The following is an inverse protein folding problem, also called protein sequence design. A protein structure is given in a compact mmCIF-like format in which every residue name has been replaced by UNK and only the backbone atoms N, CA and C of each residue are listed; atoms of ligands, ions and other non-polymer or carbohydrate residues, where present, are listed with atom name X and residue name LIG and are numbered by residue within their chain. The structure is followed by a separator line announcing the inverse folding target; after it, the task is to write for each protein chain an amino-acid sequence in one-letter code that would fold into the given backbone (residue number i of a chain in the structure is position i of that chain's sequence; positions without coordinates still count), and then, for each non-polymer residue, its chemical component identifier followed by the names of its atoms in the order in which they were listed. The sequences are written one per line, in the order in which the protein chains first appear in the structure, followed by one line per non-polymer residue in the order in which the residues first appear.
data_IF_236273361564
#
_entry.id   IF_236273361564
#
_cell.length_a   1.000
_cell.length_b   1.000
_cell.length_c   1.000
_cell.angle_alpha   90.00
_cell.angle_beta   90.00
_cell.angle_gamma   90.00
#
_symmetry.space_group_name_H-M   'P 1'
#
loop_
_entity.id
_entity.type
_entity.pdbx_description
1 polymer ?
#
# COMPACT_ATOMS: atom_id res chain seq x y z
N UNK A 1 3.10 14.41 -16.89
CA UNK A 1 4.01 14.29 -16.14
C UNK A 1 4.26 12.89 -15.99
N UNK A 2 5.79 12.78 -16.06
CA UNK A 2 6.38 11.40 -16.11
C UNK A 2 6.00 10.63 -14.38
N UNK A 3 5.72 9.64 -14.92
CA UNK A 3 4.85 8.51 -13.97
C UNK A 3 6.03 8.06 -13.35
N UNK A 4 6.32 8.40 -11.94
CA UNK A 4 7.13 7.78 -10.72
C UNK A 4 6.85 6.40 -10.82
N UNK A 5 7.70 5.23 -11.05
CA UNK A 5 8.01 3.82 -10.80
C UNK A 5 9.14 3.43 -9.62
N UNK A 6 9.09 2.73 -9.06
CA UNK A 6 10.17 2.59 -7.96
C UNK A 6 9.45 0.91 -7.26
N UNK A 7 9.77 0.49 -6.38
CA UNK A 7 9.97 -0.91 -5.90
C UNK A 7 10.20 -0.65 -3.86
N UNK A 8 9.83 -1.86 -3.35
CA UNK A 8 10.07 -1.65 -1.76
C UNK A 8 11.30 -2.32 -1.66
N UNK A 9 12.09 -1.61 -0.73
CA UNK A 9 13.42 -1.78 -0.61
C UNK A 9 14.11 -2.02 0.94
N UNK A 10 14.98 -2.33 0.96
CA UNK A 10 15.95 -2.31 2.19
C UNK A 10 16.09 -0.72 3.11
N UNK A 11 15.62 -1.24 4.51
CA UNK A 11 15.67 0.20 5.16
C UNK A 11 16.94 0.19 5.59
N UNK A 12 17.95 -0.73 6.06
CA UNK A 12 19.36 -0.09 6.03
C UNK A 12 20.10 0.27 4.89
N UNK A 13 19.86 -0.19 3.69
CA UNK A 13 20.49 0.42 2.81
C UNK A 13 19.61 0.88 1.56
N UNK A 14 18.65 2.05 1.49
CA UNK A 14 17.40 1.86 0.68
C UNK A 14 17.94 2.61 -0.34
N UNK A 15 19.05 3.55 -0.25
CA UNK A 15 19.60 4.13 -1.90
C UNK A 15 20.36 2.98 -2.40
N UNK A 16 21.05 2.15 -2.03
CA UNK A 16 21.77 0.88 -3.09
C UNK A 16 20.79 0.70 -3.64
N UNK A 17 19.67 -0.41 -3.16
CA UNK A 17 18.55 -0.76 -3.83
C UNK A 17 17.77 0.25 -4.88
N UNK A 18 17.76 1.22 -4.94
CA UNK A 18 17.25 2.40 -5.50
C UNK A 18 18.32 2.87 -6.70
N UNK A 19 19.45 2.44 -6.86
CA UNK A 19 20.41 2.99 -8.02
C UNK A 19 20.33 1.22 -8.71
N UNK A 20 20.33 0.31 -7.83
CA UNK A 20 20.22 -0.71 -8.61
C UNK A 20 19.39 -1.19 -9.61
N UNK A 21 18.06 -0.83 -9.02
CA UNK A 21 16.86 -0.76 -9.73
C UNK A 21 16.03 0.32 -10.58
N UNK A 22 16.65 1.54 -11.01
CA UNK A 22 16.77 2.78 -11.40
C UNK A 22 15.49 3.17 -10.89
N UNK A 23 14.70 3.30 -9.63
CA UNK A 23 13.71 3.66 -9.16
C UNK A 23 13.43 5.21 -8.84
N UNK A 24 12.48 5.99 -9.18
CA UNK A 24 12.10 7.10 -8.85
C UNK A 24 11.47 7.90 -7.35
N UNK A 25 10.84 6.44 -6.69
CA UNK A 25 10.63 6.32 -5.70
C UNK A 25 10.08 5.22 -4.80
N UNK A 26 10.47 5.18 -3.49
CA UNK A 26 10.80 4.21 -3.01
C UNK A 26 9.31 3.82 -1.78
N UNK A 27 9.71 2.59 -1.04
CA UNK A 27 8.30 2.02 -0.28
C UNK A 27 9.47 1.61 0.64
N UNK A 28 9.33 1.60 2.13
CA UNK A 28 9.97 0.53 3.16
C UNK A 28 9.11 0.26 4.52
N UNK A 29 9.51 -0.77 4.97
CA UNK A 29 8.86 -1.10 6.22
C UNK A 29 9.59 -0.15 7.48
N UNK A 30 9.48 0.73 8.25
CA UNK A 30 9.93 0.73 9.27
C UNK A 30 10.16 0.42 10.47
N UNK A 31 11.22 -1.10 10.41
CA UNK A 31 11.37 -1.69 11.43
C UNK A 31 10.84 -3.43 10.75
N UNK A 32 10.75 -4.46 11.02
CA UNK A 32 9.96 -5.74 11.10
C UNK A 32 8.64 -5.66 10.98
N UNK A 33 8.03 -6.21 9.47
CA UNK A 33 6.68 -6.25 9.33
C UNK A 33 6.03 -7.28 10.26
N UNK A 34 6.49 -7.72 10.61
CA UNK A 34 5.54 -9.25 11.56
C UNK A 34 5.98 -9.14 12.67
N UNK A 35 6.04 -7.94 13.17
CA UNK A 35 6.43 -7.27 14.40
C UNK A 35 5.75 -6.35 15.12
N UNK A 36 5.03 -6.64 15.95
CA UNK A 36 4.46 -5.71 17.27
C UNK A 36 5.55 -4.57 17.75
N UNK A 37 6.27 -5.00 17.62
CA UNK A 37 7.77 -4.12 17.95
C UNK A 37 7.61 -3.05 17.42
N UNK A 38 8.14 -1.64 18.12
CA UNK A 38 7.99 -0.11 17.96
C UNK A 38 9.22 -0.21 16.50
N UNK A 39 8.57 0.23 15.03
CA UNK A 39 9.56 0.59 14.23
C UNK A 39 11.36 1.32 14.74
N UNK A 40 11.97 0.78 14.38
CA UNK A 40 13.54 1.44 14.12
C UNK A 40 14.17 1.67 13.49
N UNK A 41 14.73 2.95 12.78
CA UNK A 41 15.46 3.42 11.97
C UNK A 41 16.80 2.93 11.57
N UNK A 42 16.42 2.20 10.50
CA UNK A 42 17.72 0.92 10.48
C UNK A 42 18.91 1.40 9.79
N UNK A 43 18.38 2.52 8.73
CA UNK A 43 19.28 3.26 8.17
C UNK A 43 20.42 4.14 8.75
N UNK A 44 21.56 3.97 9.05
CA UNK A 44 22.48 4.48 9.81
C UNK A 44 22.57 5.55 9.53
N UNK A 45 22.29 6.65 8.85
CA UNK A 45 22.03 7.90 9.48
C UNK A 45 20.47 8.44 10.04
N UNK A 46 19.85 7.28 11.15
CA UNK A 46 19.08 7.61 11.24
C UNK A 46 17.41 8.05 10.52
N UNK A 47 16.84 8.71 11.39
CA UNK A 47 15.51 8.93 10.88
C UNK A 47 16.02 10.21 10.14
N UNK A 48 16.73 11.38 10.60
CA UNK A 48 16.90 12.56 9.68
C UNK A 48 17.96 12.39 8.91
N UNK A 49 18.66 11.49 8.59
CA UNK A 49 19.76 10.89 7.54
C UNK A 49 18.99 10.48 6.60
N UNK A 50 17.83 9.92 6.80
CA UNK A 50 17.19 8.88 5.76
C UNK A 50 16.37 10.03 5.22
N UNK A 51 16.00 10.99 5.76
CA UNK A 51 15.19 12.28 5.06
C UNK A 51 16.00 12.84 4.12
N UNK A 52 17.15 13.32 4.91
CA UNK A 52 18.03 14.40 4.21
C UNK A 52 18.48 13.89 2.78
N UNK A 53 18.90 12.75 3.13
CA UNK A 53 19.22 11.42 1.67
C UNK A 53 18.26 11.82 0.44
N UNK A 54 17.34 11.02 1.20
CA UNK A 54 16.30 10.93 0.47
C UNK A 54 15.61 12.79 -0.47
N UNK A 55 15.90 13.34 0.79
CA UNK A 55 15.32 15.08 -0.31
C UNK A 55 17.04 15.19 -1.26
N UNK A 56 17.49 15.16 -0.97
CA UNK A 56 18.56 15.12 -1.83
C UNK A 56 18.71 14.65 -3.20
N UNK A 57 18.42 13.67 -3.40
CA UNK A 57 18.21 12.60 -4.31
C UNK A 57 16.98 12.78 -5.15
N UNK A 58 15.79 13.79 -4.56
CA UNK A 58 14.67 13.97 -4.92
C UNK A 58 13.94 12.43 -5.02
N UNK A 59 14.22 11.72 -3.76
CA UNK A 59 13.29 10.81 -3.68
C UNK A 59 12.13 10.44 -2.71
N UNK A 60 11.05 10.29 -3.09
CA UNK A 60 9.56 10.32 -2.49
C UNK A 60 9.56 9.13 -1.59
N UNK A 61 9.83 9.14 -0.37
CA UNK A 61 9.05 7.62 0.53
C UNK A 61 7.85 7.61 0.83
N UNK A 62 7.79 5.84 0.61
CA UNK A 62 6.27 5.66 0.97
C UNK A 62 6.79 4.51 2.60
N UNK A 63 5.87 4.39 3.90
CA UNK A 63 6.15 3.50 4.56
C UNK A 63 5.08 2.71 4.23
N UNK A 64 4.99 1.17 4.70
CA UNK A 64 4.48 0.33 4.29
C UNK A 64 4.06 -0.38 6.27
N UNK A 65 2.81 -0.28 6.69
CA UNK A 65 2.42 -0.58 7.74
C UNK A 65 2.99 -2.24 8.38
N UNK A 66 3.55 -2.41 9.34
CA UNK A 66 3.25 -3.80 9.61
C UNK A 66 2.07 -5.11 9.36
N UNK A 67 2.21 -5.64 8.55
CA UNK A 67 1.03 -6.51 7.97
C UNK A 67 0.45 -7.27 9.20
N UNK A 68 0.40 -7.29 11.11
CA UNK A 68 0.00 -7.74 12.13
C UNK A 68 -1.07 -6.84 12.13
N UNK A 69 -1.14 -5.44 11.65
CA UNK A 69 -1.93 -4.82 11.92
C UNK A 69 -3.68 -5.00 11.98
N UNK A 70 -4.30 -4.83 12.71
CA UNK A 70 -6.20 -5.16 12.40
C UNK A 70 -6.68 -4.25 12.65
N UNK A 71 -7.26 -2.88 12.74
CA UNK A 71 -7.71 -2.13 13.15
C UNK A 71 -9.39 -2.44 12.92
N UNK A 72 -9.60 -3.42 12.40
CA UNK A 72 -11.13 -4.00 12.21
C UNK A 72 -11.45 -4.90 13.27
N UNK A 73 -10.46 -5.83 13.71
CA UNK A 73 -10.78 -6.57 14.61
C UNK A 73 -11.54 -6.34 15.78
N UNK A 74 -12.65 -7.52 16.03
CA UNK A 74 -13.37 -7.09 18.06
C UNK A 74 -12.34 -7.33 18.38
N UNK A 75 -11.72 -8.52 18.86
CA UNK A 75 -10.43 -8.70 19.66
C UNK A 75 -9.58 -7.15 20.10
N UNK A 76 -10.13 -6.86 21.32
CA UNK A 76 -9.04 -5.71 21.80
C UNK A 76 -8.07 -5.73 22.31
N UNK A 77 -7.54 -7.31 21.69
CA UNK A 77 -5.93 -7.35 22.59
C UNK A 77 -5.29 -6.85 21.01
N UNK A 78 -5.80 -6.85 19.63
CA UNK A 78 -5.14 -6.65 18.58
C UNK A 78 -5.36 -5.64 18.13
N UNK A 79 -6.97 -5.40 18.26
CA UNK A 79 -6.89 -3.38 17.62
C UNK A 79 -6.45 -2.22 18.73
N UNK A 80 -6.52 -2.52 19.80
CA UNK A 80 -5.82 -1.48 20.19
C UNK A 80 -4.10 -1.24 20.46
N UNK A 81 -3.81 -2.23 20.07
CA UNK A 81 -1.81 -2.33 19.93
C UNK A 81 -2.06 -1.85 18.26
N UNK A 82 -2.72 -2.44 17.71
CA UNK A 82 -2.91 -1.85 16.12
C UNK A 82 -3.04 -0.87 15.60
N UNK A 83 -4.10 0.53 16.22
CA UNK A 83 -4.31 1.73 16.01
C UNK A 83 -2.91 2.32 16.75
N UNK A 84 -2.96 1.99 18.04
CA UNK A 84 -1.01 2.20 18.26
C UNK A 84 -0.14 2.31 17.49
N UNK A 85 -0.20 1.38 16.62
CA UNK A 85 1.20 0.96 15.84
C UNK A 85 1.13 1.35 14.89
N UNK A 86 -0.28 2.09 14.32
CA UNK A 86 -0.44 2.72 13.05
C UNK A 86 -0.24 4.51 13.39
N UNK A 87 -0.71 4.87 14.51
CA UNK A 87 -0.21 6.33 14.59
C UNK A 87 1.58 5.97 14.64
N UNK A 88 2.00 4.72 15.45
CA UNK A 88 2.98 5.11 15.69
C UNK A 88 4.22 4.88 13.98
N UNK A 89 3.32 4.18 12.82
CA UNK A 89 4.06 4.65 11.51
C UNK A 89 3.68 5.33 11.28
N UNK A 90 2.67 6.61 11.30
CA UNK A 90 2.44 7.69 11.17
C UNK A 90 3.59 8.82 11.03
N UNK A 91 3.60 8.63 12.91
CA UNK A 91 4.95 9.60 13.31
C UNK A 91 5.90 9.32 12.66
N UNK A 92 6.52 7.62 12.39
CA UNK A 92 8.23 7.81 12.09
C UNK A 92 7.84 7.96 10.47
N UNK A 93 6.95 7.66 9.51
CA UNK A 93 6.72 8.28 8.10
C UNK A 93 7.06 9.66 8.26
N UNK A 94 6.40 10.14 9.07
CA UNK A 94 6.34 11.70 9.20
C UNK A 94 7.82 12.18 9.27
N UNK A 95 8.46 11.61 9.96
CA UNK A 95 9.90 11.94 11.19
C UNK A 95 10.64 12.22 9.71
N UNK A 96 10.67 11.00 8.60
CA UNK A 96 11.82 10.69 7.38
C UNK A 96 11.02 11.82 6.23
N UNK A 97 10.24 12.26 6.53
CA UNK A 97 9.46 12.92 5.50
C UNK A 97 8.92 12.33 4.41
N UNK A 98 8.23 10.72 4.61
CA UNK A 98 7.69 10.10 3.99
C UNK A 98 6.04 11.18 3.33
N UNK A 99 5.73 10.64 1.94
CA UNK A 99 4.53 11.01 1.51
C UNK A 99 3.33 10.23 1.41
N UNK A 100 3.10 9.34 2.62
CA UNK A 100 2.18 8.55 2.81
C UNK A 100 2.51 7.05 3.54
N UNK A 101 1.22 6.38 4.89
CA UNK A 101 1.44 5.24 5.05
C UNK A 101 0.48 4.55 4.61
N UNK A 102 1.16 3.33 4.02
CA UNK A 102 -0.07 2.11 3.86
C UNK A 102 -0.43 1.07 4.74
N UNK A 103 -1.71 0.66 4.72
CA UNK A 103 -2.27 -0.04 5.74
C UNK A 103 -3.53 -1.06 4.79
N UNK A 104 -3.61 -1.89 5.19
CA UNK A 104 -4.36 -3.27 4.84
C UNK A 104 -5.43 -2.61 5.37
N UNK A 105 -6.05 -3.35 4.63
CA UNK A 105 -7.96 -3.17 5.17
C UNK A 105 -8.55 -3.73 6.40
N UNK A 106 -7.31 -5.11 6.66
CA UNK A 106 -7.43 -5.80 8.09
C UNK A 106 -8.80 -6.69 7.71
N UNK A 107 -9.53 -7.12 8.74
CA UNK A 107 -10.82 -7.94 8.54
C UNK A 107 -11.23 -8.20 10.11
N UNK A 108 -12.22 -9.01 10.14
CA UNK A 108 -12.89 -9.65 11.27
C UNK A 108 -12.88 -11.33 11.22
N UNK A 109 -13.37 -11.81 12.50
CA UNK A 109 -13.12 -13.25 12.26
C UNK A 109 -14.83 -13.59 11.55
N UNK A 110 -14.70 -15.11 11.05
CA UNK A 110 -15.84 -15.57 10.50
C UNK A 110 -17.56 -15.45 11.17
N UNK A 111 -17.04 -15.34 12.58
CA UNK A 111 -17.99 -14.90 13.12
C UNK A 111 -18.78 -14.37 13.60
N UNK A 112 -18.04 -13.04 13.43
CA UNK A 112 -18.59 -11.95 14.10
C UNK A 112 -19.08 -10.79 12.87
N UNK A 113 -19.58 -9.80 13.23
CA UNK A 113 -20.26 -9.02 12.29
C UNK A 113 -19.58 -7.79 11.81
N UNK A 114 -19.76 -7.77 10.60
CA UNK A 114 -19.01 -6.92 9.81
C UNK A 114 -18.89 -5.55 9.95
N UNK A 115 -20.46 -5.14 10.20
CA UNK A 115 -20.66 -3.72 10.62
C UNK A 115 -19.53 -3.50 11.55
N UNK A 116 -19.41 -4.22 12.64
CA UNK A 116 -18.71 -3.57 13.82
C UNK A 116 -17.18 -3.67 13.42
N UNK A 117 -16.79 -4.45 12.50
CA UNK A 117 -15.60 -4.00 11.58
C UNK A 117 -15.26 -2.67 11.01
N UNK A 118 -16.27 -2.11 10.36
CA UNK A 118 -16.49 -0.88 9.65
C UNK A 118 -16.62 0.10 10.59
N UNK A 119 -17.35 -0.03 11.40
CA UNK A 119 -17.29 0.80 12.64
C UNK A 119 -15.96 1.06 13.52
N UNK A 120 -15.05 0.02 13.48
CA UNK A 120 -13.61 -0.05 14.35
C UNK A 120 -13.16 0.70 13.20
N UNK A 121 -12.70 0.50 12.18
CA UNK A 121 -12.41 1.26 10.82
C UNK A 121 -12.66 3.09 10.95
N UNK A 122 -13.98 3.06 11.09
CA UNK A 122 -14.34 4.92 11.45
C UNK A 122 -14.12 5.28 13.05
N UNK A 123 -13.85 4.55 13.78
CA UNK A 123 -13.35 4.89 15.17
C UNK A 123 -12.03 4.82 14.87
N UNK A 124 -11.00 4.04 14.09
CA UNK A 124 -9.57 4.26 14.01
C UNK A 124 -9.08 5.35 13.38
N UNK A 125 -9.65 5.73 12.58
CA UNK A 125 -9.75 6.96 11.66
C UNK A 125 -10.11 8.33 12.56
N UNK A 126 -10.94 8.27 13.71
CA UNK A 126 -11.21 9.26 14.11
C UNK A 126 -10.04 9.33 15.44
N UNK A 127 -9.37 8.23 15.49
CA UNK A 127 -8.42 8.12 16.41
C UNK A 127 -7.07 8.44 16.79
N UNK A 128 -6.33 8.40 14.97
CA UNK A 128 -5.23 8.39 14.44
C UNK A 128 -5.29 9.99 14.31
N UNK A 129 -4.06 10.47 14.54
CA UNK A 129 -3.55 11.66 14.08
C UNK A 129 -3.09 11.84 12.71
N UNK A 130 -2.89 11.50 11.67
CA UNK A 130 -2.71 11.75 10.67
C UNK A 130 -1.92 12.59 10.16
N UNK A 131 -0.04 12.71 10.68
CA UNK A 131 0.39 13.91 10.26
C UNK A 131 0.72 13.72 8.54
N UNK A 132 1.09 12.86 8.21
CA UNK A 132 1.29 12.43 6.60
C UNK A 132 0.04 11.22 6.40
N UNK A 133 -0.18 11.41 5.24
CA UNK A 133 -1.82 10.58 4.13
C UNK A 133 -1.47 9.36 4.69
N UNK A 134 -2.75 8.55 4.94
CA UNK A 134 -3.18 7.16 5.43
C UNK A 134 -3.44 6.57 4.34
N UNK A 135 -3.59 5.50 3.87
CA UNK A 135 -3.74 4.73 2.58
C UNK A 135 -4.15 3.47 2.49
N UNK A 136 -5.47 3.29 2.45
CA UNK A 136 -6.26 2.15 2.73
C UNK A 136 -5.93 1.51 1.39
N UNK A 137 -4.99 0.26 1.36
CA UNK A 137 -4.88 -1.03 0.69
C UNK A 137 -5.71 -1.71 0.56
N UNK A 138 -5.91 -2.14 -0.59
CA UNK A 138 -7.13 -3.62 -1.16
C UNK A 138 -6.17 -4.56 -0.91
N UNK A 139 -6.81 -5.89 -0.26
CA UNK A 139 -6.23 -7.40 0.04
C UNK A 139 -6.67 -8.03 -0.79
N UNK A 140 -5.59 -9.38 -1.05
CA UNK A 140 -5.94 -10.49 -2.19
C UNK A 140 -7.06 -11.80 -0.88
N UNK A 141 -7.02 -11.86 -0.06
CA UNK A 141 -7.16 -12.90 0.39
C UNK A 141 -7.93 -12.55 1.95
N UNK A 142 -8.70 -13.81 2.80
CA UNK A 142 -9.98 -13.68 3.58
C UNK A 142 -11.60 -13.37 2.74
N UNK A 143 -12.43 -14.34 3.33
CA UNK A 143 -13.60 -13.48 3.10
C UNK A 143 -14.12 -12.30 4.00
N UNK A 144 -14.04 -12.35 5.27
CA UNK A 144 -13.94 -11.54 5.97
C UNK A 144 -13.00 -9.87 6.13
N UNK A 145 -11.98 -10.09 5.03
CA UNK A 145 -11.36 -8.78 4.93
C UNK A 145 -12.29 -7.65 4.71
N UNK A 146 -11.86 -6.57 4.93
CA UNK A 146 -12.42 -5.03 5.09
C UNK A 146 -12.16 -4.65 3.06
N UNK A 147 -11.43 -5.24 2.63
CA UNK A 147 -10.81 -4.26 1.62
C UNK A 147 -10.69 -5.30 0.46
N UNK A 148 -10.80 -6.54 0.43
CA UNK A 148 -10.81 -7.80 -0.68
C UNK A 148 -11.88 -7.81 -1.63
N UNK A 149 -13.15 -7.65 -1.42
CA UNK A 149 -13.87 -7.16 -2.44
C UNK A 149 -14.50 -5.46 -2.56
N UNK A 150 -15.15 -5.79 -4.16
CA UNK A 150 -15.75 -4.44 -4.12
C UNK A 150 -16.21 -3.45 -3.39
N UNK A 151 -17.06 -4.08 -2.93
CA UNK A 151 -18.26 -4.17 -2.25
C UNK A 151 -17.84 -3.89 -0.62
N UNK A 152 -16.52 -4.49 -0.22
CA UNK A 152 -15.62 -4.28 0.90
C UNK A 152 -15.22 -3.24 1.29
N UNK A 153 -14.28 -2.71 0.64
CA UNK A 153 -13.73 -1.33 -0.16
C UNK A 153 -14.83 -0.14 -0.06
N UNK A 154 -15.73 -0.05 -0.73
CA UNK A 154 -16.58 0.71 -0.58
C UNK A 154 -17.73 0.87 0.92
N UNK A 155 -17.82 0.09 1.34
CA UNK A 155 -17.87 -0.18 2.75
C UNK A 155 -16.84 0.26 4.01
N UNK A 156 -15.54 0.32 3.33
CA UNK A 156 -14.59 0.95 4.51
C UNK A 156 -14.37 2.16 4.32
N UNK A 157 -14.49 2.56 2.80
CA UNK A 157 -14.21 4.07 2.41
C UNK A 157 -15.35 4.95 3.20
N UNK A 158 -16.44 4.60 3.17
CA UNK A 158 -17.40 4.66 3.96
C UNK A 158 -17.07 5.31 5.20
N UNK A 159 -16.91 4.49 6.24
CA UNK A 159 -16.30 4.55 7.33
C UNK A 159 -15.04 5.59 7.33
N UNK A 160 -14.07 5.84 6.61
CA UNK A 160 -13.31 6.53 6.95
C UNK A 160 -13.92 8.36 6.52
N UNK A 161 -14.58 8.38 5.80
CA UNK A 161 -15.14 9.63 5.42
C UNK A 161 -16.36 9.92 6.62
N UNK A 162 -16.84 8.88 7.16
CA UNK A 162 -18.03 8.99 8.47
C UNK A 162 -16.56 9.52 9.88
N UNK A 163 -15.69 8.92 9.45
CA UNK A 163 -14.40 8.98 10.97
C UNK A 163 -13.68 10.43 10.83
N UNK A 164 -13.96 11.58 9.44
CA UNK A 164 -13.54 12.55 8.98
C UNK A 164 -12.07 12.33 8.47
N UNK A 165 -12.10 11.39 7.57
CA UNK A 165 -10.56 11.32 7.42
C UNK A 165 -9.83 12.09 5.97
N UNK A 166 -11.07 12.84 5.98
CA UNK A 166 -11.31 13.75 4.21
C UNK A 166 -9.76 13.56 3.68
N UNK A 167 -8.75 14.89 3.34
CA UNK A 167 -7.71 14.41 2.75
C UNK A 167 -6.71 14.00 3.25
N UNK A 168 -6.56 13.67 4.24
CA UNK A 168 -5.78 12.75 5.20
C UNK A 168 -5.61 11.30 5.07
N UNK A 169 -7.03 11.05 4.23
CA UNK A 169 -6.82 9.22 3.62
C UNK A 169 -7.04 9.32 2.48
N UNK A 170 -6.36 8.55 1.91
CA UNK A 170 -6.12 7.91 0.68
C UNK A 170 -5.70 6.60 0.36
N UNK A 171 -6.18 5.97 -1.10
CA UNK A 171 -5.82 4.96 -1.55
C UNK A 171 -4.87 4.35 -2.11
N UNK A 172 -4.13 3.25 -2.23
CA UNK A 172 -3.30 2.39 -2.56
C UNK A 172 -3.87 1.21 -3.50
N UNK A 173 -3.92 1.30 -4.83
CA UNK A 173 -4.31 0.11 -5.30
C UNK A 173 -3.45 -0.85 -5.62
N UNK A 174 -3.68 -1.88 -5.65
CA UNK A 174 -2.61 -3.08 -5.60
C UNK A 174 -3.42 -4.16 -6.71
N UNK A 175 -2.75 -4.13 -7.82
CA UNK A 175 -3.13 -4.71 -8.94
C UNK A 175 -3.52 -6.66 -8.59
N UNK A 176 -2.36 -6.64 -8.06
CA UNK A 176 -2.29 -8.61 -7.76
C UNK A 176 -3.46 -8.80 -6.73
N UNK A 177 -3.37 -7.84 -5.63
CA UNK A 177 -4.93 -8.05 -4.20
C UNK A 177 -6.37 -7.84 -5.57
N UNK A 178 -6.30 -6.87 -5.84
CA UNK A 178 -7.70 -6.54 -6.53
C UNK A 178 -7.55 -8.13 -7.58
N UNK A 179 -7.20 -8.63 -8.37
CA UNK A 179 -6.66 -9.84 -9.00
C UNK A 179 -7.38 -10.94 -8.40
N UNK A 180 -6.47 -11.44 -6.95
CA UNK A 180 -6.68 -12.26 -6.25
C UNK A 180 -7.92 -12.26 -5.44
N UNK A 181 -8.19 -11.10 -4.96
CA UNK A 181 -9.89 -10.80 -4.47
C UNK A 181 -10.64 -10.99 -5.73
N UNK A 182 -10.87 -11.19 -6.85
CA UNK A 182 -11.82 -11.15 -7.59
C UNK A 182 -12.30 -9.97 -8.28
N UNK A 183 -11.33 -9.08 -8.24
CA UNK A 183 -12.21 -7.73 -8.71
C UNK A 183 -11.52 -7.56 -10.31
N UNK A 184 -12.83 -7.67 -11.12
CA UNK A 184 -12.33 -7.09 -12.87
C UNK A 184 -11.27 -6.18 -12.84
N UNK A 185 -10.10 -6.06 -13.46
CA UNK A 185 -8.95 -5.29 -13.35
C UNK A 185 -9.77 -3.87 -14.90
N UNK A 186 -10.41 -4.51 -15.65
CA UNK A 186 -11.16 -3.43 -16.56
C UNK A 186 -11.72 -2.25 -16.03
N UNK A 187 -11.44 -1.51 -16.12
CA UNK A 187 -12.13 0.09 -15.78
C UNK A 187 -11.95 -0.01 -14.37
N UNK A 188 -10.88 -0.45 -13.13
CA UNK A 188 -11.09 -0.63 -12.03
C UNK A 188 -10.66 1.08 -11.29
N UNK A 189 -9.78 1.41 -12.03
CA UNK A 189 -9.32 2.56 -11.73
C UNK A 189 -10.92 3.99 -11.42
N UNK A 190 -11.46 3.78 -12.44
CA UNK A 190 -12.57 4.68 -12.97
C UNK A 190 -13.62 4.32 -11.38
N UNK A 191 -13.94 2.66 -11.31
CA UNK A 191 -14.48 2.57 -10.49
C UNK A 191 -14.38 2.56 -9.21
N UNK A 192 -12.87 2.98 -8.82
CA UNK A 192 -12.40 2.84 -7.54
C UNK A 192 -12.41 4.33 -7.44
N UNK A 193 -12.11 5.50 -8.16
CA UNK A 193 -12.38 6.57 -8.07
C UNK A 193 -13.22 7.31 -7.95
N UNK A 194 -14.10 6.39 -8.75
CA UNK A 194 -16.03 7.03 -8.08
C UNK A 194 -16.25 6.67 -6.67
N UNK A 195 -16.25 5.65 -6.18
CA UNK A 195 -15.96 5.38 -4.58
C UNK A 195 -14.70 6.13 -3.88
N UNK A 196 -13.72 6.21 -3.77
CA UNK A 196 -12.71 7.08 -2.89
C UNK A 196 -12.16 8.84 -3.58
N UNK A 197 -12.77 9.54 -4.67
CA UNK A 197 -12.50 10.39 -5.78
C UNK A 197 -10.96 10.28 -5.76
N UNK A 198 -9.80 8.95 -5.42
CA UNK A 198 -8.67 9.11 -5.61
C UNK A 198 -7.49 7.65 -5.35
N UNK A 199 -6.58 8.10 -6.38
CA UNK A 199 -5.83 6.93 -6.39
C UNK A 199 -4.56 7.52 -5.92
N UNK A 200 -4.32 7.25 -5.06
CA UNK A 200 -2.89 8.13 -4.67
C UNK A 200 -1.56 7.22 -4.55
N UNK A 201 -1.44 5.57 -4.97
CA UNK A 201 -0.30 5.04 -4.74
C UNK A 201 -0.67 4.13 -5.96
N UNK A 202 -0.27 3.26 -6.69
CA UNK A 202 -0.57 2.05 -7.36
C UNK A 202 1.00 0.93 -6.88
N UNK A 203 0.24 -0.49 -6.44
CA UNK A 203 1.13 -1.14 -5.98
C UNK A 203 0.72 -2.23 -7.26
N UNK A 204 1.80 -1.83 -8.56
CA UNK A 204 1.88 -2.28 -9.88
C UNK A 204 2.61 -3.92 -9.39
N UNK A 205 1.36 -4.42 -9.60
CA UNK A 205 2.22 -6.01 -9.11
C UNK A 205 1.47 -6.96 -9.88
N UNK A 206 2.17 -8.13 -10.83
CA UNK A 206 1.54 -9.57 -11.29
C UNK A 206 0.94 -10.29 -10.25
N UNK A 207 -0.11 -11.23 -10.41
CA UNK A 207 -0.66 -12.43 -10.03
C UNK A 207 0.16 -13.53 -10.62
N UNK A 208 0.78 -14.53 -8.98
CA UNK A 208 1.24 -15.99 -9.47
C UNK A 208 -0.11 -16.21 -10.08
N UNK A 209 -0.83 -16.22 -9.11
CA UNK A 209 -2.10 -17.08 -9.08
C UNK A 209 -3.38 -16.46 -10.13
N UNK A 210 -4.32 -17.57 -10.22
CA UNK A 210 -5.72 -17.25 -11.24
C UNK A 210 -6.36 -16.39 -10.38
N UNK A 211 -7.17 -15.44 -11.14
CA UNK A 211 -8.32 -14.45 -10.67
C UNK A 211 -9.27 -15.12 -9.88
N UNK A 212 -9.52 -14.31 -8.58
CA UNK A 212 -10.37 -14.41 -7.10
C UNK A 212 -9.63 -15.72 -6.27
N UNK A 213 -8.75 -16.08 -6.81
CA UNK A 213 -7.88 -17.24 -5.69
C UNK A 213 -7.80 -17.07 -4.36
N UNK A 214 -7.63 -15.53 -4.16
CA UNK A 214 -7.35 -15.12 -2.41
C UNK A 214 -6.10 -15.29 -2.00
N UNK A 215 -5.35 -15.49 -3.08
CA UNK A 215 -3.70 -15.85 -2.37
C UNK A 215 -3.17 -14.71 -2.80
N UNK A 216 -2.21 -14.29 -1.92
CA UNK A 216 -1.01 -12.80 -2.03
C UNK A 216 0.38 -13.54 -2.55
N UNK A 217 0.46 -13.48 -4.09
CA UNK A 217 1.54 -13.63 -4.27
C UNK A 217 2.24 -13.34 -5.61
N UNK A 218 2.90 -12.18 -5.63
CA UNK A 218 2.92 -11.24 -6.68
C UNK A 218 4.10 -11.69 -7.30
N UNK A 219 3.91 -11.78 -8.71
CA UNK A 219 5.05 -11.99 -10.28
C UNK A 219 5.32 -10.96 -10.77
N UNK A 220 6.70 -10.80 -10.89
CA UNK A 220 6.99 -10.02 -12.70
C UNK A 220 6.04 -9.28 -13.24
N UNK A 221 5.96 -8.30 -13.77
CA UNK A 221 4.82 -7.72 -14.70
C UNK A 221 5.16 -8.35 -15.70
N UNK A 222 5.94 -8.95 -16.23
CA UNK A 222 5.50 -9.94 -17.72
C UNK A 222 5.50 -11.22 -17.50
N UNK A 223 5.48 -11.98 -16.03
CA UNK A 223 5.47 -13.41 -15.99
C UNK A 223 4.16 -14.04 -14.78
N UNK A 224 3.50 -13.22 -14.71
CA UNK A 224 2.07 -13.80 -14.11
C UNK A 224 1.08 -14.24 -14.76
N UNK A 225 -0.50 -14.36 -14.46
CA UNK A 225 -1.70 -14.69 -14.90
C UNK A 225 -2.30 -13.38 -14.98
N UNK A 226 -1.99 -11.74 -14.89
CA UNK A 226 -2.69 -11.28 -15.29
C UNK A 226 -1.91 -10.21 -16.28
N UNK A 227 -2.80 -10.56 -17.64
CA UNK A 227 -2.16 -9.80 -18.76
C UNK A 227 -1.39 -8.52 -18.71
N UNK A 228 -0.19 -8.43 -19.24
CA UNK A 228 0.73 -7.06 -18.95
C UNK A 228 -0.14 -5.57 -18.87
N UNK A 229 -0.53 -5.99 -20.34
CA UNK A 229 -1.15 -4.49 -20.58
C UNK A 229 -2.56 -4.58 -20.24
N UNK A 230 -2.73 -4.82 -18.99
CA UNK A 230 -4.30 -4.38 -18.14
C UNK A 230 -3.28 -3.98 -17.02
N UNK A 231 -1.94 -4.00 -16.70
CA UNK A 231 -1.17 -3.42 -15.33
C UNK A 231 -0.34 -2.01 -16.20
N UNK A 232 -0.55 -2.04 -17.26
CA UNK A 232 -0.02 -0.88 -18.02
C UNK A 232 -1.54 0.12 -18.42
N UNK A 233 -2.56 -0.69 -18.19
CA UNK A 233 -3.73 0.78 -18.30
C UNK A 233 -3.89 1.16 -17.12
N UNK A 234 -3.98 0.07 -16.33
CA UNK A 234 -4.39 0.91 -14.68
C UNK A 234 -3.21 1.77 -14.18
N UNK A 235 -2.15 1.57 -14.75
CA UNK A 235 -0.82 2.15 -14.30
C UNK A 235 -1.11 4.07 -15.19
N UNK A 236 -1.06 3.69 -15.82
CA UNK A 236 -1.55 5.34 -17.12
C UNK A 236 -3.00 6.10 -17.11
N UNK A 237 -3.88 5.12 -16.17
CA UNK A 237 -5.25 5.47 -15.81
C UNK A 237 -5.26 6.38 -14.57
N UNK A 238 -4.38 5.86 -13.85
CA UNK A 238 -4.22 6.22 -12.26
C UNK A 238 -3.65 7.55 -11.75
N UNK A 239 -2.73 7.48 -12.83
CA UNK A 239 -1.50 8.70 -12.98
C UNK A 239 -1.02 8.73 -11.36
N UNK A 240 -1.03 7.73 -10.99
CA UNK A 240 -0.40 8.13 -9.37
C UNK A 240 1.25 7.42 -9.30
N UNK A 241 1.92 7.22 -8.40
CA UNK A 241 3.27 6.77 -8.48
C UNK A 241 3.32 5.17 -7.94
N UNK A 242 3.96 4.71 -8.77
CA UNK A 242 4.29 2.79 -8.50
C UNK A 242 5.50 2.59 -8.17
N UNK A 243 4.79 1.67 -7.23
CA UNK A 243 5.50 1.00 -6.23
C UNK A 243 5.57 -0.78 -6.86
N UNK A 244 6.39 -1.23 -7.45
CA UNK A 244 6.34 -2.61 -7.80
C UNK A 244 7.45 -3.95 -6.42
N UNK A 245 6.59 -4.70 -5.79
CA UNK A 245 6.64 -5.00 -4.47
C UNK A 245 7.30 -6.60 -4.96
N UNK A 246 8.00 -6.63 -5.79
CA UNK A 246 8.96 -8.10 -5.95
C UNK A 246 9.59 -6.96 -5.33
N UNK A 247 10.55 -8.56 -5.12
CA UNK A 247 12.71 -8.30 -4.20
C UNK A 247 12.94 -7.12 -5.31
N UNK A 248 13.91 -6.23 -4.45
CA UNK A 248 14.20 -4.95 -5.09
C UNK A 248 16.09 -6.21 -5.61
N UNK A 249 15.71 -6.37 -6.61
CA UNK A 249 16.87 -7.29 -7.57
C UNK A 249 16.89 -6.79 -8.75
N UNK A 250 17.71 -7.16 -9.89
CA UNK A 250 17.81 -6.88 -11.70
C UNK A 250 16.89 -7.00 -11.99
N UNK A 251 15.85 -8.08 -11.62
CA UNK A 251 14.52 -8.13 -12.56
C UNK A 251 13.35 -7.19 -12.42
N UNK A 252 13.15 -6.95 -11.02
CA UNK A 252 12.25 -5.52 -10.66
C UNK A 252 12.75 -4.55 -11.48
N UNK A 253 14.49 -4.01 -11.43
CA UNK A 253 15.06 -3.35 -12.08
C UNK A 253 14.16 -3.27 -13.77
N UNK A 254 14.43 -4.53 -14.49
CA UNK A 254 13.98 -4.75 -16.00
C UNK A 254 12.67 -4.77 -15.99
N UNK A 255 11.53 -4.83 -14.76
CA UNK A 255 10.37 -4.86 -14.87
C UNK A 255 10.10 -3.30 -14.87
N UNK A 256 10.70 -1.93 -13.68
CA UNK A 256 10.51 -1.00 -13.86
C UNK A 256 10.86 -0.05 -15.27
N UNK A 257 12.18 -0.49 -16.37
CA UNK A 257 12.36 0.21 -17.70
C UNK A 257 11.21 -0.61 -18.46
N UNK A 258 10.65 -1.88 -18.40
CA UNK A 258 10.02 -2.65 -19.69
C UNK A 258 8.51 -1.39 -18.81
N UNK A 259 7.83 -1.29 -17.61
CA UNK A 259 6.86 -0.27 -17.59
C UNK A 259 6.89 0.94 -17.94
N UNK A 260 7.78 2.01 -18.35
CA UNK A 260 8.67 3.28 -18.70
C UNK A 260 8.26 3.15 -20.24
N UNK A 261 9.29 2.05 -20.73
CA UNK A 261 8.61 1.94 -22.55
C UNK A 261 7.54 1.95 -22.38
N UNK A 262 6.90 1.13 -21.90
CA UNK A 262 5.24 0.79 -22.54
C UNK A 262 4.52 2.41 -21.99
N UNK A 263 5.13 3.00 -20.67
CA UNK A 263 4.36 4.04 -21.07
C UNK A 263 4.77 5.45 -22.13
N UNK A 264 6.01 4.98 -22.58
CA UNK A 264 6.66 6.04 -23.44
C UNK A 264 7.59 7.25 -23.22
N UNK A 265 8.00 6.84 -21.77
CA UNK A 265 8.88 7.25 -21.21
C UNK A 265 9.84 7.46 -20.92
#
# INVERSE_FOLDING_TARGET
MKTRIGTHVDQEKPFDDVERVGADVAQLFLGNPQSWKWPKYEYAGGADGLRDDAAARDLPLYVHAPYLLNVASLNNRVRIPSRKLVQNAVDGAHAIGAQGVILHGGYVDSEDDLDKGFDNWRKAVEAIDAKVPVLLENTAGGDFSMARRFERIERTWEAIQAGGGGDAWGFCLDTCHAWAGGIELEGIVDRITAVTGRIDLVHCNNSRDAFGSGADRHAHLTEGTIPPAQLVEIVAAAGAPVIIETHADDKTGDDIAWLRDQLGQ
#
